data_IF_080575822512
#
_entry.id   IF_080575822512
#
_cell.length_a   1.000
_cell.length_b   1.000
_cell.length_c   1.000
_cell.angle_alpha   90.00
_cell.angle_beta   90.00
_cell.angle_gamma   90.00
#
_symmetry.space_group_name_H-M   'P 1'
#
loop_
_entity.id
_entity.type
_entity.pdbx_description
1 polymer ?
#
# COMPACT_ATOMS: atom_id res chain seq x y z
N UNK A 1 9.83 -0.73 -9.05
CA UNK A 1 8.60 0.31 -9.17
C UNK A 1 8.27 0.39 -10.77
N UNK A 2 7.24 -0.36 -11.04
CA UNK A 2 6.67 -1.05 -12.41
C UNK A 2 5.32 0.00 -12.49
N UNK A 3 4.96 0.82 -11.92
CA UNK A 3 3.98 1.81 -12.11
C UNK A 3 4.27 3.19 -12.74
N UNK A 4 4.09 4.11 -14.00
CA UNK A 4 4.44 4.98 -14.52
C UNK A 4 3.07 6.14 -13.73
N UNK A 5 3.83 7.38 -13.41
CA UNK A 5 2.94 8.54 -13.25
C UNK A 5 1.42 8.41 -14.09
N UNK A 6 1.31 8.28 -15.16
CA UNK A 6 0.64 8.63 -16.17
C UNK A 6 -0.46 7.19 -16.30
N UNK A 7 0.30 6.22 -15.57
CA UNK A 7 -0.63 4.80 -15.68
C UNK A 7 -1.59 5.08 -14.41
N UNK A 8 -1.02 5.35 -13.55
CA UNK A 8 -1.72 6.26 -11.80
C UNK A 8 -2.65 7.07 -12.42
N UNK A 9 -2.70 8.03 -13.19
CA UNK A 9 -3.27 8.97 -13.66
C UNK A 9 -4.76 8.65 -14.33
N UNK A 10 -4.30 7.43 -14.85
CA UNK A 10 -5.16 6.91 -15.64
C UNK A 10 -6.44 6.23 -15.01
N UNK A 11 -6.04 5.04 -14.16
CA UNK A 11 -6.45 4.47 -13.37
C UNK A 11 -7.16 5.08 -11.91
N UNK A 12 -6.83 6.39 -11.73
CA UNK A 12 -7.48 7.16 -10.75
C UNK A 12 -8.85 7.97 -11.20
N UNK A 13 -9.16 7.85 -12.56
CA UNK A 13 -10.12 8.74 -13.21
C UNK A 13 -11.69 7.18 -12.73
N UNK A 14 -11.26 6.27 -12.49
CA UNK A 14 -12.50 4.85 -11.94
C UNK A 14 -12.61 4.73 -10.26
N UNK A 15 -13.45 6.25 -10.16
CA UNK A 15 -13.49 6.28 -8.85
C UNK A 15 -14.24 5.09 -7.88
N UNK A 16 -15.46 4.54 -8.78
CA UNK A 16 -15.93 3.63 -8.23
C UNK A 16 -14.65 1.91 -7.95
N UNK A 17 -13.70 2.27 -8.66
CA UNK A 17 -12.61 1.09 -8.04
C UNK A 17 -11.22 1.50 -6.70
N UNK A 18 -11.75 2.84 -6.57
CA UNK A 18 -10.69 3.19 -5.31
C UNK A 18 -11.42 2.70 -3.56
N UNK A 19 -10.53 2.04 -3.05
CA UNK A 19 -11.04 2.02 -1.73
C UNK A 19 -9.64 2.56 -0.38
N UNK A 20 -10.70 3.99 -0.07
CA UNK A 20 -9.77 3.96 0.38
C UNK A 20 -9.99 3.52 1.74
N UNK A 21 -8.98 2.95 2.54
CA UNK A 21 -8.78 2.54 4.07
C UNK A 21 -7.88 2.96 4.75
N UNK A 22 -8.14 2.72 6.23
CA UNK A 22 -7.33 3.39 7.39
C UNK A 22 -6.92 1.90 8.49
N UNK A 23 -5.64 1.70 8.90
CA UNK A 23 -5.38 0.56 9.96
C UNK A 23 -5.65 1.99 11.46
N UNK A 24 -6.14 1.53 12.32
CA UNK A 24 -6.62 1.80 13.11
C UNK A 24 -6.16 0.49 14.06
N UNK A 25 -4.92 0.73 15.05
CA UNK A 25 -4.74 -0.29 16.35
C UNK A 25 -4.48 0.49 17.30
N UNK A 26 -4.39 -0.53 18.34
CA UNK A 26 -3.45 -0.07 19.76
C UNK A 26 -2.00 0.67 19.90
N UNK A 27 -1.17 0.88 20.66
CA UNK A 27 0.30 0.45 20.41
C UNK A 27 0.78 -0.89 20.61
N UNK A 28 1.44 -1.08 19.78
CA UNK A 28 2.15 -2.43 19.61
C UNK A 28 1.32 -3.69 19.03
N UNK A 29 0.52 -2.87 18.82
CA UNK A 29 -0.46 -4.21 18.24
C UNK A 29 -0.50 -4.35 16.44
N UNK A 30 1.25 -4.24 16.21
CA UNK A 30 1.02 -4.76 14.41
C UNK A 30 0.42 -4.24 13.81
N UNK A 31 0.59 -2.55 14.08
CA UNK A 31 -0.62 -1.94 12.71
C UNK A 31 0.92 -1.51 11.65
N UNK A 32 1.96 -1.23 11.61
CA UNK A 32 2.88 -1.68 11.23
C UNK A 32 3.48 -2.51 10.31
N UNK A 33 3.26 -3.50 10.79
CA UNK A 33 3.77 -4.77 10.54
C UNK A 33 2.50 -5.27 9.17
N UNK A 34 1.22 -5.17 9.50
CA UNK A 34 0.32 -5.26 8.62
C UNK A 34 0.27 -4.29 7.66
N UNK A 35 0.57 -2.74 7.46
CA UNK A 35 0.72 -2.04 6.27
C UNK A 35 1.49 -2.24 5.49
N UNK A 36 2.82 -2.57 6.07
CA UNK A 36 4.12 -3.51 5.59
C UNK A 36 4.18 -4.91 4.72
N UNK A 37 2.98 -5.70 4.93
CA UNK A 37 2.41 -6.34 4.21
C UNK A 37 1.56 -6.31 2.92
N UNK A 38 0.89 -5.76 3.88
CA UNK A 38 -0.07 -5.41 2.52
C UNK A 38 0.82 -4.44 1.11
N UNK A 39 1.29 -3.23 1.41
CA UNK A 39 1.95 -2.52 0.63
C UNK A 39 3.00 -3.39 -0.47
N UNK A 40 3.94 -4.19 0.40
CA UNK A 40 4.61 -5.62 -0.29
C UNK A 40 4.00 -6.59 -0.89
N UNK A 41 2.84 -7.17 -0.97
CA UNK A 41 1.84 -7.72 -0.93
C UNK A 41 1.60 -7.41 -2.62
N UNK A 42 1.35 -6.22 -3.00
CA UNK A 42 0.71 -5.33 -4.16
C UNK A 42 2.02 -4.91 -5.27
N UNK A 43 3.18 -5.39 -4.95
CA UNK A 43 4.24 -5.29 -5.73
C UNK A 43 4.48 -3.81 -6.36
N UNK A 44 3.67 -2.74 -5.81
CA UNK A 44 3.47 -1.22 -5.36
C UNK A 44 5.50 -0.93 -5.15
N UNK A 45 6.08 -1.04 -4.05
CA UNK A 45 7.03 -0.90 -3.13
C UNK A 45 7.93 -2.03 -3.32
N UNK A 46 9.68 -1.62 -3.18
CA UNK A 46 10.33 -2.95 -3.40
C UNK A 46 10.11 -3.79 -1.82
N UNK A 47 10.78 -4.93 -2.07
CA UNK A 47 10.67 -5.94 -1.28
C UNK A 47 11.59 -5.18 0.48
N UNK A 48 12.33 -5.50 -0.56
CA UNK A 48 14.05 -4.59 0.60
C UNK A 48 13.00 -3.32 1.88
N UNK A 49 11.96 -2.81 1.27
CA UNK A 49 11.27 -1.95 2.11
C UNK A 49 10.23 -2.07 3.00
N UNK A 50 9.73 -3.20 2.92
CA UNK A 50 8.96 -3.53 3.80
C UNK A 50 9.73 -4.27 4.87
N UNK A 51 8.96 -3.79 6.49
CA UNK A 51 10.30 -3.46 7.23
C UNK A 51 11.00 -4.63 7.90
N UNK A 52 11.77 -4.49 7.42
CA UNK A 52 13.29 -5.42 8.15
C UNK A 52 12.84 -5.66 9.50
N UNK A 53 12.70 -6.17 10.15
CA UNK A 53 13.11 -6.44 11.74
C UNK A 53 14.19 -5.74 12.33
#
# INVERSE_FOLDING_TARGET
MNASPQLLAKLQQRQDRIRNMCILAHVDHGKTTLSDHLIGSNALIHPKLMGEL
#
